data_IF_661940115917
#
_entry.id   IF_661940115917
#
_cell.length_a   1.000
_cell.length_b   1.000
_cell.length_c   1.000
_cell.angle_alpha   90.00
_cell.angle_beta   90.00
_cell.angle_gamma   90.00
#
_symmetry.space_group_name_H-M   'P 1'
#
loop_
_entity.id
_entity.type
_entity.pdbx_description
1 polymer ?
#
# COMPACT_ATOMS: atom_id res chain seq x y z
N UNK A 1 -9.33 -30.87 -22.07
CA UNK A 1 -9.95 -29.47 -22.36
C UNK A 1 -10.29 -28.61 -21.18
N UNK A 2 -9.54 -28.06 -20.65
CA UNK A 2 -10.20 -27.11 -19.16
C UNK A 2 -9.20 -25.65 -19.81
N UNK A 3 -10.16 -24.86 -19.94
CA UNK A 3 -10.28 -23.07 -20.52
C UNK A 3 -9.75 -22.60 -19.08
N UNK A 4 -8.95 -21.80 -19.50
CA UNK A 4 -8.15 -20.64 -19.43
C UNK A 4 -8.90 -19.62 -18.31
N UNK A 5 -8.24 -19.52 -17.31
CA UNK A 5 -8.40 -18.62 -15.91
C UNK A 5 -8.53 -16.98 -16.43
N UNK A 6 -9.81 -16.70 -16.78
CA UNK A 6 -9.67 -15.19 -16.28
C UNK A 6 -9.52 -14.81 -15.43
N UNK A 7 -8.69 -13.66 -15.86
CA UNK A 7 -8.53 -12.70 -14.37
C UNK A 7 -10.39 -12.00 -13.94
N UNK A 8 -10.21 -12.08 -12.52
CA UNK A 8 -11.43 -11.77 -12.60
C UNK A 8 -11.45 -10.34 -12.37
N UNK A 9 -11.78 -9.52 -13.31
CA UNK A 9 -11.64 -7.83 -13.14
C UNK A 9 -12.91 -7.41 -11.73
N UNK A 10 -12.80 -7.33 -10.67
CA UNK A 10 -13.23 -7.32 -8.95
C UNK A 10 -14.40 -6.25 -9.61
N UNK A 11 -15.43 -6.63 -10.27
CA UNK A 11 -16.67 -5.97 -9.90
C UNK A 11 -17.11 -5.52 -8.51
N UNK A 12 -17.07 -4.61 -7.68
CA UNK A 12 -17.28 -4.43 -6.84
C UNK A 12 -18.99 -3.94 -6.39
N UNK A 13 -19.72 -5.08 -5.90
CA UNK A 13 -21.07 -3.99 -5.65
C UNK A 13 -21.42 -3.76 -4.48
N UNK A 14 -21.88 -2.48 -4.95
CA UNK A 14 -22.28 -1.56 -3.37
C UNK A 14 -23.40 -1.28 -3.29
N UNK A 15 -23.69 -1.70 -1.85
CA UNK A 15 -25.11 -1.42 -1.45
C UNK A 15 -25.46 0.32 -1.02
N UNK A 16 -25.77 1.37 -1.47
CA UNK A 16 -26.39 2.31 -1.26
C UNK A 16 -27.26 2.33 -0.28
N UNK A 17 -26.91 2.12 1.06
CA UNK A 17 -28.36 2.02 2.28
C UNK A 17 -29.37 3.37 1.93
N UNK A 18 -29.33 4.16 1.08
CA UNK A 18 -30.82 5.20 0.81
C UNK A 18 -31.39 4.70 -0.18
N UNK A 19 -31.42 4.16 -1.10
CA UNK A 19 -31.94 4.46 -2.17
C UNK A 19 -32.23 2.74 -2.79
N UNK A 20 -31.69 1.99 -1.86
CA UNK A 20 -32.43 0.53 -2.84
C UNK A 20 -32.31 0.04 -4.25
N UNK A 21 -31.26 0.86 -4.39
CA UNK A 21 -30.80 0.71 -6.02
C UNK A 21 -29.46 0.15 -5.91
N UNK A 22 -28.68 -1.06 -6.04
CA UNK A 22 -27.27 -1.83 -6.16
C UNK A 22 -26.69 -0.59 -7.43
N UNK A 23 -26.04 0.56 -6.98
CA UNK A 23 -24.85 0.93 -7.94
C UNK A 23 -23.74 0.52 -8.83
N UNK A 24 -23.88 -0.81 -9.71
CA UNK A 24 -22.76 -1.16 -9.53
C UNK A 24 -21.93 0.21 -10.11
N UNK A 25 -20.54 0.07 -9.78
CA UNK A 25 -19.78 1.28 -9.94
C UNK A 25 -18.69 0.35 -10.53
N UNK A 26 -18.31 0.56 -11.62
CA UNK A 26 -16.90 -0.68 -12.55
C UNK A 26 -15.84 1.08 -12.28
N UNK A 27 -15.23 0.42 -10.66
CA UNK A 27 -13.96 1.21 -10.74
C UNK A 27 -13.08 0.27 -10.83
N UNK A 28 -13.09 0.02 -12.22
CA UNK A 28 -11.71 -0.69 -12.95
C UNK A 28 -10.50 -0.74 -12.61
N UNK A 29 -9.61 -1.34 -12.04
CA UNK A 29 -8.26 -1.24 -11.60
C UNK A 29 -8.27 -0.15 -10.35
N UNK A 30 -9.39 0.29 -9.58
CA UNK A 30 -9.03 0.80 -9.03
C UNK A 30 -8.97 0.18 -7.62
N UNK A 31 -8.03 0.29 -6.45
CA UNK A 31 -7.35 -0.36 -5.38
C UNK A 31 -7.42 0.42 -4.13
N UNK A 32 -7.61 -0.57 -3.20
CA UNK A 32 -8.15 -0.37 -1.50
C UNK A 32 -6.77 -0.73 -1.07
N UNK A 33 -6.18 0.15 -0.33
CA UNK A 33 -4.51 0.41 0.37
C UNK A 33 -5.52 0.18 2.06
N UNK A 34 -5.24 -1.03 2.89
CA UNK A 34 -5.90 -0.65 4.39
C UNK A 34 -4.32 -0.25 5.00
N UNK A 35 -4.91 1.14 5.74
CA UNK A 35 -3.76 1.36 6.64
C UNK A 35 -3.39 1.42 8.20
N UNK A 36 -2.83 0.76 8.43
CA UNK A 36 -3.27 0.31 10.16
C UNK A 36 -2.11 1.36 10.91
N UNK A 37 -3.04 1.73 12.21
CA UNK A 37 -3.06 2.87 13.12
C UNK A 37 -3.24 2.37 14.42
N UNK A 38 -2.21 1.66 15.05
CA UNK A 38 -2.46 0.70 16.63
C UNK A 38 -3.06 2.00 17.52
N UNK A 39 -2.61 3.71 17.39
CA UNK A 39 -3.38 4.05 18.41
C UNK A 39 -5.35 4.16 18.19
N UNK A 40 -5.47 4.10 17.18
CA UNK A 40 -6.82 3.69 16.56
C UNK A 40 -7.52 2.75 16.71
N UNK A 41 -6.89 1.64 16.76
CA UNK A 41 -7.23 0.18 16.59
C UNK A 41 -7.60 -0.57 18.48
N UNK A 42 -9.13 -0.87 18.11
CA UNK A 42 -9.63 -1.21 19.97
C UNK A 42 -8.96 -2.62 20.52
N UNK A 43 -8.58 -3.01 19.63
CA UNK A 43 -7.62 -4.69 19.70
C UNK A 43 -6.25 -5.51 19.05
N UNK A 44 -5.92 -5.69 19.20
CA UNK A 44 -3.98 -6.24 18.19
C UNK A 44 -4.31 -5.48 17.35
N UNK A 45 -3.26 -5.23 16.50
CA UNK A 45 -2.71 -5.27 15.16
C UNK A 45 -3.28 -6.81 13.99
N UNK A 46 -2.69 -7.63 14.62
CA UNK A 46 -2.78 -8.97 14.26
C UNK A 46 -3.88 -9.40 14.21
N UNK A 47 -5.24 -9.28 15.15
CA UNK A 47 -6.51 -9.05 15.03
C UNK A 47 -7.76 -8.51 14.05
N UNK A 48 -6.82 -7.36 13.84
CA UNK A 48 -7.31 -5.64 13.35
C UNK A 48 -7.21 -6.31 11.78
N UNK A 49 -6.36 -7.00 11.51
CA UNK A 49 -5.78 -7.49 10.24
C UNK A 49 -6.68 -8.78 9.77
N UNK A 50 -6.83 -9.66 10.26
CA UNK A 50 -7.80 -10.53 10.24
C UNK A 50 -8.92 -10.32 10.09
N UNK A 51 -9.59 -9.60 10.90
CA UNK A 51 -10.89 -8.67 10.37
C UNK A 51 -11.05 -7.98 9.09
N UNK A 52 -10.06 -7.10 8.84
CA UNK A 52 -9.91 -6.73 7.35
C UNK A 52 -9.58 -7.54 5.87
N UNK A 53 -8.93 -8.39 6.12
CA UNK A 53 -9.05 -9.94 5.11
C UNK A 53 -10.40 -10.28 4.96
N UNK A 54 -10.99 -10.66 5.69
CA UNK A 54 -12.63 -10.93 6.12
C UNK A 54 -13.61 -9.94 5.93
N UNK A 55 -13.19 -8.88 5.77
CA UNK A 55 -14.18 -7.13 5.63
C UNK A 55 -14.92 -7.29 3.91
N UNK A 56 -16.21 -7.42 3.62
CA UNK A 56 -16.80 -6.78 2.45
C UNK A 56 -15.65 -6.09 1.52
N UNK A 57 -15.18 -5.22 2.18
CA UNK A 57 -14.42 -4.48 1.28
C UNK A 57 -12.52 -4.79 1.39
N UNK A 58 -12.28 -5.74 1.42
CA UNK A 58 -11.40 -6.63 1.52
C UNK A 58 -9.91 -5.54 0.53
N UNK A 59 -9.22 -5.44 1.70
CA UNK A 59 -7.97 -4.60 0.56
C UNK A 59 -7.20 -5.85 -0.07
N UNK A 60 -6.43 -4.89 -1.51
CA UNK A 60 -5.21 -5.07 -2.68
C UNK A 60 -4.41 -5.26 -1.25
N UNK A 61 -4.43 -4.61 -0.66
CA UNK A 61 -2.56 -3.98 0.01
C UNK A 61 -3.02 -3.50 1.18
N UNK A 62 -1.90 -4.05 2.10
CA UNK A 62 -2.51 -3.75 3.72
C UNK A 62 -0.61 -2.68 4.29
N UNK A 63 -0.72 -1.59 4.21
CA UNK A 63 0.18 -0.61 4.32
C UNK A 63 0.41 -0.78 5.83
N UNK A 64 1.24 -1.20 6.66
CA UNK A 64 1.81 -1.79 8.07
C UNK A 64 1.86 -0.69 8.75
N UNK A 65 1.62 0.19 9.57
CA UNK A 65 1.94 1.37 10.09
C UNK A 65 1.83 1.36 11.88
N UNK A 66 3.27 1.07 12.62
CA UNK A 66 3.02 1.20 14.22
C UNK A 66 4.00 1.66 14.19
N UNK A 67 4.02 3.01 14.69
CA UNK A 67 5.08 4.46 14.88
C UNK A 67 5.33 4.26 16.15
N UNK A 68 4.16 3.74 17.39
CA UNK A 68 4.56 3.39 18.60
C UNK A 68 5.59 2.42 19.28
N UNK A 69 6.12 1.38 18.14
CA UNK A 69 6.60 0.20 18.64
C UNK A 69 8.20 0.89 17.94
N UNK A 70 9.39 -0.29 18.71
CA UNK A 70 10.60 -0.03 18.79
C UNK A 70 11.01 -0.79 17.22
N UNK A 71 11.82 -0.85 16.46
CA UNK A 71 11.96 -1.42 15.05
C UNK A 71 11.74 -2.50 15.55
N UNK A 72 12.07 -3.36 16.86
CA UNK A 72 12.34 -4.86 17.40
C UNK A 72 11.14 -5.67 17.43
N UNK A 73 10.55 -4.50 18.31
CA UNK A 73 8.89 -5.18 18.04
C UNK A 73 7.74 -5.01 16.68
N UNK A 74 8.33 -3.74 16.18
CA UNK A 74 7.64 -4.03 14.39
C UNK A 74 8.24 -4.96 13.64
N UNK A 75 9.36 -5.78 14.02
CA UNK A 75 9.44 -6.90 13.02
C UNK A 75 8.81 -7.84 13.74
N UNK A 76 8.53 -7.84 14.73
CA UNK A 76 7.76 -9.54 15.32
C UNK A 76 6.21 -9.44 15.18
N UNK A 77 5.69 -7.72 14.78
CA UNK A 77 4.47 -7.76 14.42
C UNK A 77 4.31 -8.02 12.97
N UNK A 78 5.69 -7.40 12.04
CA UNK A 78 6.09 -7.61 10.58
C UNK A 78 5.52 -9.40 10.41
N UNK A 79 6.39 -9.98 11.07
CA UNK A 79 6.44 -11.54 10.51
C UNK A 79 5.31 -12.03 11.04
N UNK A 80 4.33 -12.02 12.56
CA UNK A 80 3.32 -12.05 12.35
C UNK A 80 1.92 -12.08 11.16
N UNK A 81 2.08 -10.45 10.84
CA UNK A 81 0.96 -10.10 9.85
C UNK A 81 1.36 -10.89 8.47
N UNK A 82 2.98 -11.07 8.07
CA UNK A 82 3.20 -11.80 6.34
C UNK A 82 2.02 -12.59 6.33
N UNK A 83 2.18 -13.90 7.24
CA UNK A 83 1.51 -14.92 6.59
C UNK A 83 0.11 -14.68 6.50
N UNK A 84 -0.71 -14.09 6.92
CA UNK A 84 -2.05 -13.77 7.15
C UNK A 84 -2.14 -12.97 6.07
N UNK A 85 -1.42 -11.54 5.43
CA UNK A 85 -1.25 -10.90 4.26
C UNK A 85 -0.91 -12.19 3.26
N UNK A 86 -0.44 -12.99 3.03
CA UNK A 86 -0.29 -13.97 2.13
C UNK A 86 -1.40 -14.89 2.00
N UNK A 87 -1.87 -15.84 2.95
CA UNK A 87 -2.99 -16.44 3.01
C UNK A 87 -4.43 -15.71 2.07
N UNK A 88 -4.61 -14.68 2.49
CA UNK A 88 -6.01 -13.90 2.04
C UNK A 88 -5.67 -12.92 0.99
N UNK A 89 -4.01 -13.20 0.11
CA UNK A 89 -3.30 -12.57 -1.27
C UNK A 89 -3.83 -10.72 -1.26
N UNK A 90 -3.24 -10.58 0.16
CA UNK A 90 -3.05 -9.07 0.59
C UNK A 90 -1.78 -9.07 0.62
N UNK A 91 -1.35 -8.14 -0.19
CA UNK A 91 -0.10 -7.56 -0.54
C UNK A 91 0.96 -6.30 0.09
N UNK A 92 1.38 -6.85 1.66
CA UNK A 92 2.25 -6.50 2.71
C UNK A 92 2.95 -5.16 2.39
N UNK A 93 2.87 -3.93 2.70
CA UNK A 93 3.76 -2.76 2.53
C UNK A 93 4.07 -2.64 3.94
N UNK A 94 5.80 -2.39 3.99
CA UNK A 94 6.13 -2.15 5.26
C UNK A 94 6.86 -1.02 5.45
N UNK A 95 6.06 0.03 6.37
CA UNK A 95 6.21 1.92 6.44
C UNK A 95 7.38 1.70 7.09
N UNK A 96 7.96 2.85 6.64
CA UNK A 96 9.65 3.60 7.20
C UNK A 96 10.70 2.74 7.73
N UNK A 97 10.34 1.52 7.56
CA UNK A 97 11.57 0.12 8.20
C UNK A 97 12.11 -0.57 7.05
N UNK A 98 12.50 -0.22 5.89
CA UNK A 98 12.72 -0.61 4.85
C UNK A 98 13.84 -1.91 4.67
N UNK A 99 14.81 -1.68 5.85
CA UNK A 99 15.84 -2.95 6.49
C UNK A 99 14.72 -3.85 6.92
N UNK A 100 13.57 -4.12 7.57
CA UNK A 100 12.89 -4.80 8.19
C UNK A 100 12.05 -5.79 6.78
N UNK A 101 11.86 -5.14 5.60
CA UNK A 101 11.49 -5.52 4.88
C UNK A 101 12.24 -6.25 3.75
N UNK A 102 13.46 -5.40 3.60
CA UNK A 102 14.29 -6.74 3.31
C UNK A 102 14.92 -8.21 3.86
N UNK A 103 14.61 -7.93 5.29
CA UNK A 103 14.76 -9.29 5.74
C UNK A 103 13.80 -9.96 5.84
N UNK A 104 12.78 -9.79 5.62
CA UNK A 104 11.17 -10.61 5.79
C UNK A 104 11.14 -10.63 3.50
N UNK A 105 12.26 -10.10 2.86
CA UNK A 105 11.77 -10.69 1.25
C UNK A 105 10.37 -9.95 1.21
N UNK A 106 10.04 -8.40 1.88
CA UNK A 106 8.94 -7.41 1.59
C UNK A 106 9.84 -6.81 0.33
N UNK A 107 9.25 -6.92 -0.75
CA UNK A 107 9.75 -5.62 -1.88
C UNK A 107 9.52 -4.24 -1.67
N UNK A 108 7.71 -4.57 -0.89
CA UNK A 108 7.04 -2.82 -0.59
C UNK A 108 7.59 -2.23 0.42
N UNK A 109 7.93 -1.05 -0.08
CA UNK A 109 7.95 -0.21 1.28
C UNK A 109 7.42 1.45 0.93
N UNK A 110 6.91 1.48 2.00
CA UNK A 110 6.37 3.35 2.21
C UNK A 110 6.83 4.49 2.85
N UNK A 111 7.27 5.12 2.26
CA UNK A 111 8.37 6.12 3.01
C UNK A 111 8.37 7.54 3.25
N UNK A 112 7.96 8.09 4.06
CA UNK A 112 7.87 9.59 3.95
C UNK A 112 8.99 10.58 3.39
N UNK A 113 8.92 11.25 2.99
CA UNK A 113 9.83 12.11 1.94
C UNK A 113 11.15 12.03 2.50
N UNK A 114 11.54 12.99 3.87
CA UNK A 114 12.71 12.57 4.48
C UNK A 114 13.56 11.82 4.72
N UNK A 115 12.43 10.46 4.79
CA UNK A 115 13.38 8.85 4.58
C UNK A 115 13.57 8.57 3.18
N UNK A 116 12.78 8.82 2.11
CA UNK A 116 12.99 8.21 0.96
C UNK A 116 14.55 8.95 0.44
N UNK A 117 14.39 10.21 1.13
CA UNK A 117 15.84 11.30 1.02
C UNK A 117 17.06 10.41 0.98
N UNK A 118 17.09 9.86 2.33
CA UNK A 118 17.75 9.44 3.31
C UNK A 118 18.00 8.17 2.29
N UNK A 119 17.44 7.29 1.73
CA UNK A 119 17.32 6.01 1.37
C UNK A 119 18.96 5.55 0.63
N UNK A 120 19.46 4.45 0.81
CA UNK A 120 20.78 4.34 -0.13
C UNK A 120 20.71 3.60 -1.09
N UNK A 121 21.28 3.95 -2.58
CA UNK A 121 21.02 3.65 -3.65
C UNK A 121 21.00 2.35 -3.68
N UNK A 122 21.80 1.11 -2.85
CA UNK A 122 21.61 -0.16 -2.86
C UNK A 122 19.78 -0.75 -2.80
N UNK A 123 19.64 -0.10 -1.24
CA UNK A 123 18.59 -0.43 -0.96
C UNK A 123 16.83 0.11 -1.94
N UNK A 124 17.03 1.13 -2.67
CA UNK A 124 16.34 1.44 -3.74
C UNK A 124 16.13 0.46 -5.46
N UNK A 125 17.34 -0.03 -5.07
CA UNK A 125 17.34 -0.86 -6.23
C UNK A 125 16.77 -2.22 -6.19
N UNK A 126 16.31 -2.60 -4.98
CA UNK A 126 15.54 -3.62 -4.11
C UNK A 126 14.19 -3.50 -4.13
N UNK A 127 13.95 -2.66 -4.00
CA UNK A 127 12.44 -1.47 -3.74
C UNK A 127 11.60 -1.39 -4.33
N UNK A 128 10.54 -1.99 -3.96
CA UNK A 128 9.03 -0.70 -4.60
C UNK A 128 8.83 0.20 -3.41
N UNK A 129 8.78 1.39 -3.90
CA UNK A 129 8.89 2.61 -3.20
C UNK A 129 7.44 3.39 -3.23
N UNK A 130 6.85 3.30 -2.20
CA UNK A 130 5.41 4.58 -2.16
C UNK A 130 6.00 5.55 -1.51
N UNK A 131 5.45 7.15 -1.68
CA UNK A 131 5.84 7.95 -0.69
C UNK A 131 4.43 9.02 -0.13
N UNK A 132 4.72 9.40 0.89
CA UNK A 132 3.49 10.43 1.20
C UNK A 132 3.78 12.06 0.40
N UNK A 133 2.99 12.57 0.00
CA UNK A 133 2.92 14.16 -0.40
C UNK A 133 1.91 15.04 -0.01
N UNK A 134 2.66 16.01 0.25
CA UNK A 134 1.60 17.08 0.82
C UNK A 134 1.49 18.43 -0.30
N UNK A 135 2.52 18.44 -1.88
CA UNK A 135 2.76 19.61 -2.11
C UNK A 135 2.76 18.52 -3.81
N UNK A 136 2.81 19.63 -5.25
CA UNK A 136 2.96 19.46 -6.30
C UNK A 136 4.40 19.30 -6.17
N UNK A 137 5.54 19.98 -5.56
CA UNK A 137 6.87 20.27 -5.03
C UNK A 137 7.23 19.17 -4.69
N UNK A 138 6.38 18.49 -3.38
CA UNK A 138 6.97 17.63 -2.66
C UNK A 138 6.75 16.35 -3.92
N UNK A 139 5.80 16.14 -4.14
CA UNK A 139 5.22 14.74 -5.61
C UNK A 139 6.86 14.86 -6.86
N UNK A 140 7.18 16.30 -7.15
CA UNK A 140 8.26 16.41 -8.02
C UNK A 140 9.52 15.77 -7.61
N UNK A 141 9.72 16.07 -6.44
CA UNK A 141 11.13 15.47 -5.27
C UNK A 141 10.98 14.18 -4.98
N UNK A 142 9.84 13.68 -4.86
CA UNK A 142 9.75 12.19 -4.65
C UNK A 142 9.90 11.06 -5.83
N UNK A 143 9.10 11.56 -6.92
CA UNK A 143 9.63 11.29 -7.93
C UNK A 143 11.25 10.95 -8.46
N UNK A 144 11.61 12.33 -8.08
CA UNK A 144 13.29 12.75 -8.83
C UNK A 144 13.75 11.29 -7.77
N UNK A 145 13.56 11.12 -6.47
CA UNK A 145 13.90 10.21 -5.86
C UNK A 145 13.90 8.87 -5.90
N UNK A 146 12.97 9.06 -6.84
CA UNK A 146 12.98 7.29 -7.07
C UNK A 146 11.35 6.95 -6.52
N UNK A 147 10.61 7.14 -5.97
CA UNK A 147 9.71 6.73 -5.82
C UNK A 147 8.75 6.02 -6.78
N UNK A 148 7.96 5.18 -7.29
CA UNK A 148 7.18 4.22 -7.86
C UNK A 148 5.66 4.20 -8.01
N UNK A 149 5.35 5.29 -6.56
CA UNK A 149 3.53 5.53 -6.39
C UNK A 149 3.96 6.93 -5.23
N UNK A 150 2.70 7.28 -5.40
CA UNK A 150 2.64 8.39 -4.91
C UNK A 150 1.28 8.60 -3.67
N UNK A 151 1.05 8.94 -2.77
CA UNK A 151 0.07 8.81 -1.19
C UNK A 151 -0.07 10.20 -1.36
N UNK A 152 -1.14 10.82 -2.11
CA UNK A 152 -1.68 12.18 -1.97
C UNK A 152 -2.82 12.94 -0.67
N UNK A 153 -2.36 13.99 -0.07
CA UNK A 153 -3.47 14.23 0.59
C UNK A 153 -2.94 14.99 2.16
N UNK A 154 -3.76 15.38 2.69
CA UNK A 154 -5.22 14.63 2.66
C UNK A 154 -6.08 15.04 2.15
N UNK A 155 -6.81 14.34 1.53
CA UNK A 155 -8.07 14.69 0.01
C UNK A 155 -9.20 15.40 0.84
N UNK A 156 -9.78 14.32 1.51
CA UNK A 156 -10.73 15.01 2.73
C UNK A 156 -10.98 15.32 3.44
N UNK A 157 -11.59 16.48 4.93
CA UNK A 157 -11.79 16.80 6.26
C UNK A 157 -11.38 15.31 6.90
N UNK A 158 -10.80 15.62 8.09
CA UNK A 158 -10.34 14.32 8.66
C UNK A 158 -10.02 14.60 10.30
N UNK A 159 -10.55 14.13 11.39
CA UNK A 159 -9.73 14.05 12.20
C UNK A 159 -8.48 14.11 12.59
N UNK A 160 -7.51 12.74 11.79
CA UNK A 160 -6.48 13.04 11.72
C UNK A 160 -5.34 13.84 11.68
N UNK A 161 -6.68 14.85 11.31
CA UNK A 161 -5.64 16.41 10.57
C UNK A 161 -6.83 17.43 10.79
N UNK A 162 -7.23 17.21 12.39
CA UNK A 162 -7.72 18.48 12.89
C UNK A 162 -7.06 19.83 12.97
N UNK A 163 -7.99 20.86 12.09
CA UNK A 163 -7.60 21.70 12.08
C UNK A 163 -6.97 22.37 10.80
N UNK A 164 -6.41 21.92 10.25
CA UNK A 164 -6.16 21.38 8.61
C UNK A 164 -6.90 21.62 7.46
N UNK A 165 -6.99 22.62 6.68
CA UNK A 165 -7.92 22.38 5.68
C UNK A 165 -7.61 21.22 4.33
N UNK A 166 -8.91 20.70 4.33
CA UNK A 166 -8.35 19.11 3.00
C UNK A 166 -7.81 20.54 2.38
N UNK A 167 -7.00 19.17 0.98
CA UNK A 167 -6.11 19.69 0.13
C UNK A 167 -7.24 19.31 -1.18
N UNK A 168 -8.35 18.71 -1.12
CA UNK A 168 -9.53 19.03 -2.30
C UNK A 168 -8.89 17.55 -3.18
N UNK A 169 -10.03 17.65 -4.48
CA UNK A 169 -9.62 16.56 -5.65
C UNK A 169 -9.04 17.32 -6.30
N UNK A 170 -8.79 19.02 -6.15
CA UNK A 170 -8.05 19.42 -6.86
C UNK A 170 -6.34 19.41 -7.34
N UNK A 171 -5.95 19.02 -5.85
CA UNK A 171 -4.76 19.11 -5.14
C UNK A 171 -4.27 17.35 -6.04
N UNK A 172 -5.08 16.69 -5.63
CA UNK A 172 -5.11 15.51 -6.22
C UNK A 172 -4.58 15.32 -8.12
N UNK A 173 -5.65 16.38 -8.55
CA UNK A 173 -5.60 16.11 -9.96
C UNK A 173 -3.97 17.04 -10.06
N UNK A 174 -3.76 17.75 -9.79
CA UNK A 174 -2.44 18.21 -10.07
C UNK A 174 -1.45 17.21 -9.93
N UNK A 175 -1.25 16.56 -8.36
CA UNK A 175 -0.55 15.03 -8.23
C UNK A 175 -0.64 13.73 -9.47
N UNK A 176 -1.42 13.95 -10.38
CA UNK A 176 -1.81 13.02 -11.05
C UNK A 176 -1.46 13.51 -12.06
N UNK A 177 -1.63 14.71 -12.61
CA UNK A 177 -0.52 15.42 -14.00
C UNK A 177 0.49 15.80 -13.64
N UNK A 178 1.39 15.33 -12.65
CA UNK A 178 2.90 15.28 -12.52
C UNK A 178 3.29 13.78 -12.22
N UNK A 179 2.59 12.74 -12.02
CA UNK A 179 2.86 11.44 -11.79
C UNK A 179 2.70 11.06 -13.70
N UNK A 180 1.77 11.34 -14.44
CA UNK A 180 1.52 11.09 -15.76
C UNK A 180 3.05 11.17 -16.26
N UNK A 181 3.79 12.57 -16.40
CA UNK A 181 4.87 13.01 -16.85
C UNK A 181 6.43 12.23 -16.23
N UNK A 182 6.04 11.25 -15.51
CA UNK A 182 7.03 10.07 -15.17
C UNK A 182 6.64 8.69 -15.57
N UNK A 183 7.57 7.82 -16.09
CA UNK A 183 7.71 6.68 -16.79
C UNK A 183 8.24 5.73 -14.86
N UNK A 184 7.26 4.60 -14.96
CA UNK A 184 7.77 3.78 -13.84
C UNK A 184 8.99 2.89 -13.73
N UNK A 185 10.10 3.50 -13.19
CA UNK A 185 11.43 2.23 -13.42
C UNK A 185 10.71 1.03 -13.06
N UNK A 186 11.71 0.22 -13.76
CA UNK A 186 11.35 -1.06 -14.28
C UNK A 186 11.48 -1.63 -12.73
N UNK A 187 10.55 -2.85 -12.23
CA UNK A 187 10.85 -3.02 -10.89
C UNK A 187 11.89 -4.71 -11.31
N UNK A 188 12.68 -4.48 -10.08
CA UNK A 188 14.02 -5.56 -10.44
C UNK A 188 13.29 -6.95 -9.64
N UNK A 189 12.83 -7.82 -10.35
CA UNK A 189 12.55 -9.32 -10.13
C UNK A 189 13.45 -10.03 -9.18
N UNK A 190 13.10 -10.41 -7.96
CA UNK A 190 13.40 -10.78 -6.73
C UNK A 190 14.89 -11.54 -6.84
N UNK A 191 15.14 -12.17 -8.37
CA UNK A 191 16.28 -13.06 -8.57
C UNK A 191 17.44 -12.27 -9.16
N UNK A 192 16.89 -11.03 -9.06
CA UNK A 192 18.46 -10.04 -9.53
C UNK A 192 19.12 -9.14 -8.68
N UNK A 193 18.07 -8.91 -7.07
CA UNK A 193 18.39 -8.13 -6.63
C UNK A 193 19.27 -8.36 -4.96
N UNK A 194 19.40 -9.05 -4.57
CA UNK A 194 19.52 -10.11 -3.12
C UNK A 194 20.43 -11.28 -3.08
N UNK A 195 21.81 -10.86 -3.11
CA UNK A 195 22.76 -11.81 -2.51
C UNK A 195 22.98 -11.85 -1.13
N UNK A 196 22.48 -12.27 -0.26
CA UNK A 196 23.31 -12.05 1.38
C UNK A 196 24.74 -11.47 1.80
N UNK A 197 24.98 -10.98 2.07
CA UNK A 197 26.00 -10.63 2.75
C UNK A 197 26.32 -11.32 3.34
N UNK A 198 27.05 -12.39 3.61
CA UNK A 198 27.82 -13.64 4.55
C UNK A 198 27.84 -12.15 6.47
N UNK A 199 26.95 -12.19 7.02
CA UNK A 199 26.78 -12.26 8.57
C UNK A 199 27.67 -13.37 8.87
N UNK A 200 28.61 -13.38 9.44
CA UNK A 200 29.79 -14.30 10.33
C UNK A 200 28.60 -15.53 11.41
N UNK A 201 29.03 -16.50 10.86
CA UNK A 201 28.56 -17.38 11.93
C UNK A 201 28.27 -17.18 13.28
N UNK A 202 26.98 -17.50 13.61
CA UNK A 202 26.63 -18.46 14.83
C UNK A 202 25.73 -19.20 14.67
N UNK A 203 26.31 -20.55 14.62
CA UNK A 203 25.17 -21.94 14.59
C UNK A 203 24.40 -21.94 15.82
N UNK A 204 22.96 -21.52 15.54
CA UNK A 204 22.15 -22.85 16.09
C UNK A 204 20.67 -21.95 15.80
N UNK A 205 20.23 -22.00 14.48
CA UNK A 205 18.86 -22.01 13.90
C UNK A 205 18.73 -22.90 12.98
N UNK A 206 18.87 -24.47 12.37
CA UNK A 206 18.98 -24.73 11.26
C UNK A 206 17.53 -25.91 11.74
N UNK A 207 16.43 -25.56 11.10
CA UNK A 207 15.47 -26.81 10.44
C UNK A 207 14.06 -25.87 10.94
N UNK A 208 13.93 -24.81 9.36
CA UNK A 208 12.49 -24.91 8.82
C UNK A 208 12.46 -24.76 7.79
N UNK A 209 13.36 -25.36 6.96
CA UNK A 209 12.57 -24.45 5.29
C UNK A 209 11.87 -25.77 4.78
N UNK A 210 10.38 -24.78 5.21
CA UNK A 210 9.43 -25.29 4.38
C UNK A 210 9.45 -24.79 2.76
N UNK A 211 9.52 -25.31 1.13
CA UNK A 211 9.20 -24.78 0.26
C UNK A 211 7.78 -24.69 0.00
N UNK A 212 7.53 -23.37 0.61
CA UNK A 212 6.59 -22.45 -0.14
C UNK A 212 6.55 -21.98 -1.31
N UNK A 213 6.03 -22.20 -2.46
CA UNK A 213 6.02 -21.97 -3.85
C UNK A 213 5.34 -20.23 -3.60
N UNK A 214 6.28 -19.20 -3.73
CA UNK A 214 5.77 -17.85 -3.92
C UNK A 214 5.30 -17.86 -5.36
N UNK A 215 3.70 -17.98 -4.88
CA UNK A 215 3.03 -17.36 -5.87
C UNK A 215 3.57 -15.95 -6.60
N UNK A 216 3.97 -15.50 -7.10
CA UNK A 216 4.54 -14.17 -7.86
C UNK A 216 3.19 -13.37 -8.37
N UNK A 217 2.88 -11.85 -7.59
CA UNK A 217 2.10 -11.27 -7.98
C UNK A 217 2.33 -10.96 -9.02
N UNK A 218 1.40 -10.86 -10.08
CA UNK A 218 1.36 -10.40 -11.71
C UNK A 218 1.26 -8.59 -11.35
N UNK A 219 2.60 -7.95 -11.02
CA UNK A 219 2.09 -6.62 -11.16
C UNK A 219 2.17 -6.66 -12.83
N UNK A 220 1.19 -5.59 -13.03
CA UNK A 220 0.45 -5.11 -14.79
C UNK A 220 1.83 -4.44 -14.90
N UNK A 221 2.55 -5.25 -15.64
CA UNK A 221 3.75 -4.81 -16.25
C UNK A 221 3.19 -3.69 -17.69
N UNK A 222 2.31 -3.50 -18.00
CA UNK A 222 1.59 -2.62 -19.16
C UNK A 222 1.38 -1.48 -18.35
N UNK A 223 1.65 -0.54 -16.85
CA UNK A 223 1.38 0.47 -16.41
C UNK A 223 2.47 0.79 -16.68
N UNK A 224 2.40 1.84 -17.58
CA UNK A 224 3.22 2.99 -18.03
C UNK A 224 3.39 4.21 -17.29
N UNK A 225 2.58 4.82 -15.98
CA UNK A 225 2.61 6.16 -15.56
C UNK A 225 2.72 5.24 -13.60
N UNK A 226 3.48 6.83 -13.01
CA UNK A 226 3.22 6.19 -11.63
C UNK A 226 1.87 6.48 -11.00
N UNK A 227 1.69 5.04 -10.23
CA UNK A 227 0.17 5.02 -9.84
C UNK A 227 -0.19 6.29 -8.25
N UNK A 228 -0.95 7.06 -8.42
CA UNK A 228 -1.14 7.83 -7.22
C UNK A 228 -2.56 7.40 -6.47
N UNK A 229 -2.35 7.21 -5.29
CA UNK A 229 -3.30 7.20 -4.10
C UNK A 229 -3.78 7.53 -3.51
N UNK A 230 -5.24 7.89 -3.36
CA UNK A 230 -5.39 9.16 -2.61
C UNK A 230 -5.63 9.19 -0.88
N UNK A 231 -5.30 10.12 -0.26
CA UNK A 231 -5.42 9.35 1.75
C UNK A 231 -6.04 10.78 2.34
N UNK A 232 -6.78 10.27 3.23
CA UNK A 232 -7.44 11.26 4.23
C UNK A 232 -9.26 11.33 3.74
N UNK A 233 -9.44 11.01 5.02
CA UNK A 233 -10.86 11.62 5.35
C UNK A 233 -12.11 10.69 4.37
N UNK A 234 -11.52 9.16 3.99
CA UNK A 234 -11.55 8.41 3.09
C UNK A 234 -12.42 6.97 3.65
N UNK A 235 -13.66 6.97 3.58
CA UNK A 235 -14.64 6.16 3.80
C UNK A 235 -14.80 4.98 2.94
N UNK A 236 -15.48 4.15 3.41
CA UNK A 236 -16.37 2.95 2.55
C UNK A 236 -17.51 3.25 1.30
N UNK A 237 -17.43 4.38 0.55
CA UNK A 237 -18.23 5.16 0.26
C UNK A 237 -18.26 5.43 -1.43
N UNK A 238 -19.04 4.57 -1.86
CA UNK A 238 -18.55 4.74 -3.83
C UNK A 238 -18.43 5.93 -4.04
N UNK A 239 -19.33 6.67 -3.72
CA UNK A 239 -19.12 8.16 -4.26
C UNK A 239 -17.87 8.75 -4.50
N UNK A 240 -17.13 8.24 -3.26
CA UNK A 240 -15.91 9.35 -3.14
C UNK A 240 -15.04 8.67 -3.44
N UNK A 241 -15.16 7.22 -3.76
CA UNK A 241 -14.43 6.38 -5.02
C UNK A 241 -14.20 6.96 -6.16
N UNK A 242 -15.83 6.99 -6.76
CA UNK A 242 -16.22 7.60 -8.75
C UNK A 242 -15.01 9.40 -8.17
N UNK A 243 -15.63 10.33 -7.12
CA UNK A 243 -14.80 11.53 -7.22
C UNK A 243 -13.27 11.26 -7.41
N UNK A 244 -12.80 10.32 -6.58
CA UNK A 244 -11.12 9.78 -6.87
C UNK A 244 -10.37 9.35 -7.99
N UNK A 245 -11.11 8.51 -8.62
CA UNK A 245 -10.64 8.15 -9.95
C UNK A 245 -11.09 9.45 -11.13
N UNK A 246 -12.37 9.69 -11.29
CA UNK A 246 -12.85 10.95 -11.89
C UNK A 246 -11.36 12.46 -12.11
N UNK A 247 -10.73 12.02 -10.81
CA UNK A 247 -9.74 12.86 -10.33
C UNK A 247 -8.67 12.40 -10.61
N UNK A 248 -7.94 11.48 -11.02
CA UNK A 248 -6.57 10.77 -11.53
C UNK A 248 -6.51 9.23 -10.97
N UNK A 249 -7.03 9.09 -9.32
CA UNK A 249 -6.29 7.96 -8.11
C UNK A 249 -6.94 6.66 -8.88
N UNK A 250 -5.79 6.26 -8.51
CA UNK A 250 -5.40 5.01 -8.76
C UNK A 250 -6.36 4.05 -7.88
N UNK A 251 -6.41 4.62 -6.65
CA UNK A 251 -6.73 3.52 -5.68
C UNK A 251 -7.01 4.76 -4.33
N UNK A 252 -7.31 4.26 -3.39
CA UNK A 252 -7.24 5.13 -1.92
C UNK A 252 -6.48 3.97 -0.83
N UNK A 253 -6.65 5.10 0.14
CA UNK A 253 -5.50 4.57 1.67
C UNK A 253 -6.39 4.82 2.41
N UNK A 254 -7.18 3.98 2.94
CA UNK A 254 -8.37 3.88 3.64
C UNK A 254 -7.53 3.87 5.64
N UNK A 255 -7.53 4.46 6.33
CA UNK A 255 -7.35 4.20 8.14
C UNK A 255 -8.41 3.80 8.91
N UNK A 256 -9.17 4.95 8.93
CA UNK A 256 -10.18 4.95 10.10
C UNK A 256 -11.12 4.15 9.91
N UNK A 257 -11.86 3.90 8.42
CA UNK A 257 -12.48 3.04 8.18
C UNK A 257 -12.22 1.35 8.76
N UNK A 258 -11.02 1.02 8.20
CA UNK A 258 -10.68 -0.18 8.44
C UNK A 258 -10.19 -0.17 10.02
N UNK A 259 -9.80 0.53 10.63
CA UNK A 259 -9.58 0.18 12.09
C UNK A 259 -10.54 0.16 12.95
N UNK A 260 -11.94 0.38 12.76
CA UNK A 260 -13.27 0.35 12.69
C UNK A 260 -14.01 -0.92 12.90
N UNK A 261 -13.43 -1.75 11.71
CA UNK A 261 -14.74 -2.83 11.97
C UNK A 261 -14.28 -3.79 12.99
#
# INVERSE_FOLDING_TARGET
MFEDGKNSDCLQHFYDGQSGLAQVVELKGFRLIALTDAASCPRSLVKQVERIAECTYKPQQLLLRAKELTPEDYAKLAWEVLPLCQSYGIELIIHTHWQIALELGIQRVHLPLPKLSQLPVAARRSLVISSSVHSVAEAQRALAEGAQALVAGHIYTTSCKAGLPPRGLEFLKQIHEVAAKHVAPKIPTMAESYKPTQLQDDADVREHQSSTEQKSYNICNSCTSIPVYAIGGIGFDARQWQELVQSGAQGACIMSAYMKI
#
